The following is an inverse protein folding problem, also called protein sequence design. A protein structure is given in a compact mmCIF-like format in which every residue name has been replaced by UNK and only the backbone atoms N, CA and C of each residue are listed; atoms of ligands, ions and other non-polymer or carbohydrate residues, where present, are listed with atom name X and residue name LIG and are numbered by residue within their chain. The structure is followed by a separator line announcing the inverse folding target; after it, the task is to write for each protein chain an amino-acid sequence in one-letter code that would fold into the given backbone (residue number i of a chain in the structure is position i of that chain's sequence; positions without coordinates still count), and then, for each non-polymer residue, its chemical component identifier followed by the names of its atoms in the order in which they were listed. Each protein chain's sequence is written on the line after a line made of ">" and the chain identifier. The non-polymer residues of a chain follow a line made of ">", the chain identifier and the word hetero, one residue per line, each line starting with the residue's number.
data_IF_240455862216
#
_entry.id   IF_240455862216
#
_cell.length_a   1.000
_cell.length_b   1.000
_cell.length_c   1.000
_cell.angle_alpha   90.00
_cell.angle_beta   90.00
_cell.angle_gamma   90.00
#
_symmetry.space_group_name_H-M   'P 1'
#
loop_
_entity.id
_entity.type
_entity.pdbx_description
1 polymer ?
#
# COMPACT_ATOMS: atom_id res chain seq x y z
N UNK A 1 2.94 3.53 2.05
CA UNK A 1 1.40 2.62 1.95
C UNK A 1 1.35 1.34 0.84
N UNK A 2 0.40 0.90 1.79
CA UNK A 2 -0.07 -0.61 1.13
C UNK A 2 -1.16 -0.70 1.18
N UNK A 3 -1.63 -1.23 0.39
CA UNK A 3 -3.48 -1.70 0.86
C UNK A 3 -3.51 -2.96 1.78
N UNK A 4 -2.69 -3.44 1.76
CA UNK A 4 -2.75 -4.79 2.81
C UNK A 4 -3.00 -4.24 4.36
N UNK A 5 -2.60 -3.00 4.48
CA UNK A 5 -3.28 -2.49 5.81
C UNK A 5 -4.50 -2.82 6.46
N UNK A 6 -4.79 -3.19 5.36
CA UNK A 6 -6.77 -3.89 5.86
C UNK A 6 -6.66 -4.54 6.72
N UNK A 7 -5.52 -5.62 6.51
CA UNK A 7 -5.20 -6.80 7.47
C UNK A 7 -4.03 -6.78 8.29
N UNK A 8 -3.13 -6.25 7.92
CA UNK A 8 -2.27 -6.37 8.87
C UNK A 8 -2.05 -4.44 9.46
N UNK A 9 -3.13 -3.99 10.04
CA UNK A 9 -3.01 -2.38 10.72
C UNK A 9 -1.64 -2.31 11.58
N UNK A 10 -1.30 -0.69 11.39
CA UNK A 10 -0.24 -0.46 11.96
C UNK A 10 -0.06 0.54 12.61
N UNK A 11 0.48 1.32 13.88
CA UNK A 11 0.17 2.13 14.24
C UNK A 11 -0.12 3.72 13.60
N UNK A 12 1.61 3.84 13.13
CA UNK A 12 1.09 4.65 12.20
C UNK A 12 0.35 4.97 10.75
N UNK A 13 -0.37 3.61 10.34
CA UNK A 13 -0.94 3.72 9.50
C UNK A 13 -2.91 3.53 9.89
N UNK A 14 -2.90 4.03 11.31
CA UNK A 14 -4.41 3.51 11.31
C UNK A 14 -5.28 3.93 10.72
N UNK A 15 -5.74 5.38 10.33
CA UNK A 15 -6.51 5.95 9.53
C UNK A 15 -6.52 4.99 7.68
N UNK A 16 -5.03 4.83 7.63
CA UNK A 16 -5.42 4.45 6.50
C UNK A 16 -5.62 2.62 6.16
N UNK A 17 -5.29 1.96 7.16
CA UNK A 17 -5.93 0.85 7.68
C UNK A 17 -7.65 0.64 7.75
N UNK A 18 -7.96 1.48 8.13
CA UNK A 18 -9.31 2.17 8.44
C UNK A 18 -10.53 2.34 7.35
N UNK A 19 -9.96 2.94 6.43
CA UNK A 19 -10.31 3.26 5.03
C UNK A 19 -10.24 1.80 4.37
N UNK A 20 -9.04 1.13 4.25
CA UNK A 20 -8.96 0.38 3.22
C UNK A 20 -9.69 -1.12 3.97
N UNK A 21 -9.90 -1.22 4.79
CA UNK A 21 -10.67 -1.89 5.53
C UNK A 21 -12.33 -1.79 5.28
N UNK A 22 -13.15 -1.11 5.62
CA UNK A 22 -14.05 -0.30 5.17
C UNK A 22 -14.28 -0.85 3.27
N UNK A 23 -13.30 -0.10 3.02
CA UNK A 23 -13.49 -0.19 1.38
C UNK A 23 -13.44 -2.30 0.95
N UNK A 24 -12.85 -2.78 1.65
CA UNK A 24 -13.00 -4.25 1.27
C UNK A 24 -13.90 -4.82 1.52
N UNK A 25 -14.99 -4.10 2.87
CA UNK A 25 -16.01 -4.92 3.41
C UNK A 25 -17.25 -4.09 2.99
N UNK A 26 -17.14 -3.24 1.98
CA UNK A 26 -18.25 -2.46 1.02
C UNK A 26 -18.25 -3.29 -0.57
N UNK A 27 -16.95 -3.48 -0.92
CA UNK A 27 -16.64 -4.19 -1.80
C UNK A 27 -17.33 -6.25 -1.91
N UNK A 28 -17.05 -5.89 -0.94
CA UNK A 28 -17.61 -7.42 -0.31
C UNK A 28 -18.90 -7.24 -0.52
N UNK A 29 -19.73 -6.63 0.13
CA UNK A 29 -21.31 -6.70 -0.18
C UNK A 29 -22.34 -6.16 -1.51
N UNK A 30 -20.95 -5.26 -2.39
CA UNK A 30 -20.88 -5.27 -3.62
C UNK A 30 -20.91 -6.51 -4.71
N UNK A 31 -19.74 -7.37 -4.37
CA UNK A 31 -19.59 -8.27 -5.30
C UNK A 31 -21.39 -9.57 -4.69
N UNK A 32 -21.71 -9.58 -3.15
CA UNK A 32 -22.57 -10.59 -2.99
C UNK A 32 -23.85 -10.04 -4.26
N UNK A 33 -24.06 -8.89 -3.97
CA UNK A 33 -25.17 -8.02 -5.01
C UNK A 33 -24.64 -8.12 -6.66
N UNK A 34 -24.01 -8.22 -6.65
CA UNK A 34 -23.46 -8.70 -8.67
C UNK A 34 -23.60 -9.48 -8.92
N UNK A 35 -23.66 -10.74 -8.45
CA UNK A 35 -23.76 -11.95 -8.51
C UNK A 35 -25.30 -12.37 -9.25
N UNK A 36 -26.18 -11.62 -9.01
CA UNK A 36 -26.89 -11.45 -9.36
C UNK A 36 -27.25 -10.62 -11.21
N UNK A 37 -26.69 -9.63 -11.32
CA UNK A 37 -26.36 -8.62 -12.21
C UNK A 37 -24.97 -9.29 -13.05
N UNK A 38 -24.80 -10.41 -12.63
CA UNK A 38 -23.88 -11.26 -13.57
C UNK A 38 -22.20 -10.14 -13.72
N UNK A 39 -22.37 -9.31 -12.47
CA UNK A 39 -21.23 -8.27 -12.26
C UNK A 39 -20.39 -8.86 -11.72
N UNK A 40 -19.02 -8.88 -11.79
CA UNK A 40 -17.96 -9.25 -10.99
C UNK A 40 -17.35 -8.05 -10.29
N UNK A 41 -17.02 -8.13 -8.38
CA UNK A 41 -16.63 -7.06 -8.11
C UNK A 41 -15.21 -7.85 -7.20
N UNK A 42 -14.08 -7.46 -7.58
CA UNK A 42 -12.75 -7.69 -7.45
C UNK A 42 -12.23 -6.47 -6.51
N UNK A 43 -11.63 -6.23 -5.29
CA UNK A 43 -11.18 -5.65 -4.32
C UNK A 43 -9.72 -6.63 -4.22
N UNK A 44 -8.62 -5.68 -4.93
CA UNK A 44 -7.09 -6.10 -4.58
C UNK A 44 -6.02 -5.27 -3.41
N UNK A 45 -5.63 -6.27 -2.62
CA UNK A 45 -5.13 -5.03 -1.38
C UNK A 45 -3.07 -5.19 -1.78
N UNK A 46 -2.80 -4.68 -2.30
CA UNK A 46 -1.19 -4.29 -3.17
C UNK A 46 -0.49 -3.79 -1.79
N UNK A 47 0.57 -4.67 -1.62
CA UNK A 47 1.34 -5.05 -1.12
C UNK A 47 1.98 -3.33 -1.28
N UNK A 48 3.82 -3.45 -0.61
CA UNK A 48 4.53 -2.01 -0.98
C UNK A 48 4.55 -2.17 -2.48
N UNK A 49 3.79 -0.93 -3.25
CA UNK A 49 4.40 -0.93 -4.49
C UNK A 49 5.21 0.21 -5.03
N UNK A 50 5.97 0.03 -5.82
CA UNK A 50 6.91 1.32 -6.45
C UNK A 50 5.98 2.16 -7.44
N UNK A 51 5.80 3.27 -7.03
CA UNK A 51 4.56 4.36 -7.25
C UNK A 51 5.44 6.00 -7.54
N UNK A 52 4.72 6.53 -8.30
CA UNK A 52 5.70 8.17 -8.76
C UNK A 52 5.94 8.70 -7.41
N UNK A 53 4.24 8.62 -5.99
CA UNK A 53 4.90 8.90 -4.87
C UNK A 53 5.81 8.26 -4.13
N UNK A 54 6.12 7.45 -4.35
CA UNK A 54 7.43 6.65 -3.54
C UNK A 54 8.47 7.16 -4.19
N UNK A 55 8.80 6.97 -5.19
CA UNK A 55 9.95 7.72 -5.64
C UNK A 55 10.54 9.11 -5.54
N UNK A 56 9.11 9.72 -5.37
CA UNK A 56 9.68 11.02 -4.73
C UNK A 56 9.93 11.24 -3.53
N UNK A 57 9.07 10.47 -2.47
CA UNK A 57 9.70 10.28 -0.90
C UNK A 57 10.93 9.90 -0.87
N UNK A 58 11.91 8.99 -1.79
CA UNK A 58 12.96 8.57 -1.73
C UNK A 58 13.99 9.70 -2.24
N UNK A 59 13.69 10.39 -3.44
CA UNK A 59 14.11 11.91 -3.64
C UNK A 59 14.65 12.53 -2.35
N UNK A 60 13.32 12.95 -2.00
CA UNK A 60 13.30 14.07 -0.52
C UNK A 60 13.84 12.76 1.07
N UNK A 61 13.81 11.82 0.39
CA UNK A 61 14.45 11.12 1.86
C UNK A 61 16.24 11.02 1.91
N UNK A 62 16.55 10.86 0.75
CA UNK A 62 17.95 10.42 0.55
C UNK A 62 18.94 11.71 0.95
N UNK A 63 18.79 12.63 0.51
CA UNK A 63 19.41 13.47 1.14
C UNK A 63 19.41 13.88 2.81
N UNK A 64 18.38 13.90 3.07
CA UNK A 64 17.74 13.64 4.83
C UNK A 64 18.56 12.71 5.48
N UNK A 65 19.39 11.58 4.73
CA UNK A 65 20.48 10.89 5.41
C UNK A 65 21.58 10.38 4.13
N UNK A 66 22.36 12.06 3.77
CA UNK A 66 23.22 11.88 3.17
C UNK A 66 23.47 10.93 2.46
N UNK A 67 22.53 10.31 1.33
CA UNK A 67 22.80 9.33 0.34
C UNK A 67 22.02 9.62 -1.08
N UNK A 68 22.25 9.12 -2.02
CA UNK A 68 22.21 9.29 -3.72
C UNK A 68 20.94 8.70 -3.32
N UNK A 69 20.03 9.12 -4.58
CA UNK A 69 18.49 8.50 -4.84
C UNK A 69 18.56 7.02 -4.90
N UNK A 70 19.26 6.54 -6.02
CA UNK A 70 20.28 4.75 -5.98
C UNK A 70 20.20 4.14 -4.48
N UNK A 71 21.32 4.76 -3.72
CA UNK A 71 20.98 4.18 -2.07
C UNK A 71 19.97 3.80 -1.56
N UNK A 72 19.33 5.19 -1.56
CA UNK A 72 17.86 5.42 -0.56
C UNK A 72 17.07 4.23 -1.14
N UNK A 73 17.08 4.07 -2.46
CA UNK A 73 15.71 2.92 -2.75
C UNK A 73 16.50 1.38 -2.51
N UNK A 74 17.94 1.01 -2.70
CA UNK A 74 18.27 -0.17 -1.93
C UNK A 74 17.71 -0.09 -0.45
N UNK A 75 18.28 0.65 0.06
CA UNK A 75 18.64 0.63 1.94
C UNK A 75 16.84 1.02 2.15
N UNK A 76 16.16 1.56 2.02
CA UNK A 76 15.01 2.29 2.69
C UNK A 76 14.08 0.98 2.75
N UNK A 77 13.54 0.05 1.76
CA UNK A 77 13.12 -1.30 1.17
C UNK A 77 13.75 -2.08 3.24
N UNK A 78 14.69 -2.29 3.40
CA UNK A 78 15.27 -3.22 4.33
C UNK A 78 14.85 -2.52 5.88
N UNK A 79 14.94 -0.95 5.85
CA UNK A 79 14.71 -0.55 6.91
C UNK A 79 13.22 -0.67 7.29
N UNK A 80 12.54 -0.01 6.14
CA UNK A 80 11.18 -0.33 6.42
C UNK A 80 10.45 -1.88 6.35
N UNK A 81 11.16 -2.50 6.40
CA UNK A 81 10.60 -3.98 6.42
C UNK A 81 9.95 -4.85 5.10
N UNK A 82 10.13 -4.03 4.09
CA UNK A 82 9.77 -4.11 2.69
C UNK A 82 10.15 -5.49 2.02
N UNK A 83 10.14 -6.41 2.06
CA UNK A 83 10.80 -7.45 1.24
C UNK A 83 11.22 -7.27 0.27
N UNK A 84 9.60 -6.74 -0.79
CA UNK A 84 9.78 -6.93 -2.01
C UNK A 84 9.02 -5.43 -2.72
N UNK A 85 8.99 -4.71 -3.57
CA UNK A 85 8.11 -4.36 -4.21
C UNK A 85 7.51 -5.06 -5.14
N UNK A 86 6.20 -5.02 -5.06
CA UNK A 86 5.11 -5.41 -6.26
C UNK A 86 3.85 -4.95 -6.91
#
# INVERSE_FOLDING_TARGET
>A
MSGNSAVFPKAAYAAVGTINAALSALAKAFSDRGIKDCVQVNSGLPGPVMTGRRRNYLEQWAPLHDMTVEEATARFPKEAGIARYG
#
